data_IF_567134885698
#
_entry.id   IF_567134885698
#
_cell.length_a   1.000
_cell.length_b   1.000
_cell.length_c   1.000
_cell.angle_alpha   90.00
_cell.angle_beta   90.00
_cell.angle_gamma   90.00
#
_symmetry.space_group_name_H-M   'P 1'
#
loop_
_entity.id
_entity.type
_entity.pdbx_description
1 polymer ?
#
# COMPACT_ATOMS: atom_id res chain seq x y z
N UNK A 1 -84.94 14.65 1.42
CA UNK A 1 -83.37 13.98 1.36
C UNK A 1 -83.06 13.78 2.57
N UNK A 2 -83.28 12.79 3.45
CA UNK A 2 -82.34 12.72 4.97
C UNK A 2 -80.60 12.56 4.72
N UNK A 3 -79.92 12.77 5.67
CA UNK A 3 -78.91 13.18 4.97
C UNK A 3 -78.27 11.86 6.56
N UNK A 4 -77.72 10.73 6.32
CA UNK A 4 -76.92 9.39 6.69
C UNK A 4 -76.37 10.26 8.52
N UNK A 5 -76.06 9.66 9.42
CA UNK A 5 -74.93 9.97 10.06
C UNK A 5 -73.75 9.26 9.93
N UNK A 6 -72.49 10.04 10.22
CA UNK A 6 -71.54 9.56 9.70
C UNK A 6 -71.01 8.18 10.70
N UNK A 7 -69.60 7.31 9.66
CA UNK A 7 -69.47 6.19 10.85
C UNK A 7 -68.67 6.29 11.80
N UNK A 8 -68.42 5.34 12.87
CA UNK A 8 -68.03 5.13 13.85
C UNK A 8 -66.22 5.41 13.43
N UNK A 9 -65.25 5.91 14.76
CA UNK A 9 -64.08 5.54 14.18
C UNK A 9 -63.46 4.08 14.02
N UNK A 10 -62.17 3.94 13.55
CA UNK A 10 -61.77 2.78 13.41
C UNK A 10 -61.39 1.85 14.66
N UNK A 11 -61.36 0.90 14.73
CA UNK A 11 -61.18 0.05 15.85
C UNK A 11 -59.20 -0.61 15.74
N UNK A 12 -58.85 -0.33 16.73
CA UNK A 12 -57.24 -0.30 16.96
C UNK A 12 -56.47 -1.59 16.71
N UNK A 13 -55.92 -2.03 15.61
CA UNK A 13 -55.44 -2.97 15.24
C UNK A 13 -54.20 -3.05 15.32
N UNK A 14 -53.90 -4.36 16.47
CA UNK A 14 -53.06 -5.21 17.17
C UNK A 14 -51.75 -4.57 16.65
N UNK A 15 -50.66 -4.38 17.44
CA UNK A 15 -49.39 -3.80 16.73
C UNK A 15 -48.58 -4.89 17.29
N UNK A 16 -47.80 -5.33 15.87
CA UNK A 16 -46.82 -6.33 15.72
C UNK A 16 -45.42 -5.45 16.76
N UNK A 17 -45.07 -6.71 17.24
CA UNK A 17 -43.88 -6.59 18.63
C UNK A 17 -42.83 -6.05 18.44
N UNK A 18 -42.97 -5.08 19.20
CA UNK A 18 -41.58 -3.65 18.84
C UNK A 18 -40.01 -4.23 18.72
N UNK A 19 -39.49 -4.30 17.47
CA UNK A 19 -38.04 -3.74 17.74
C UNK A 19 -37.37 -2.70 17.87
N UNK A 20 -36.72 -2.91 19.79
CA UNK A 20 -36.45 -2.01 20.41
C UNK A 20 -34.99 -1.96 19.34
N UNK A 21 -34.44 -0.78 19.46
CA UNK A 21 -33.64 0.17 19.26
C UNK A 21 -33.05 1.47 19.91
N UNK A 22 -31.75 1.39 19.88
CA UNK A 22 -31.36 1.93 21.10
C UNK A 22 -30.74 3.39 20.45
N UNK A 23 -30.12 4.82 21.09
CA UNK A 23 -29.99 6.08 20.37
C UNK A 23 -28.68 6.03 19.52
N UNK A 24 -28.24 4.47 19.03
CA UNK A 24 -27.61 4.55 17.80
C UNK A 24 -28.55 4.21 17.02
N UNK A 25 -29.60 3.58 16.78
CA UNK A 25 -30.27 2.74 15.97
C UNK A 25 -30.03 2.22 15.39
N UNK A 26 -29.09 1.32 15.97
CA UNK A 26 -28.64 0.38 15.70
C UNK A 26 -29.82 -1.51 16.44
N UNK A 27 -30.34 -2.05 16.07
CA UNK A 27 -31.28 -3.29 16.79
C UNK A 27 -30.23 -3.35 17.69
N UNK A 28 -31.25 -3.56 19.25
CA UNK A 28 -30.84 -4.37 20.79
C UNK A 28 -29.85 -5.35 20.05
N UNK A 29 -30.66 -6.50 19.52
CA UNK A 29 -30.24 -7.99 18.88
C UNK A 29 -29.03 -7.99 18.37
N UNK A 30 -28.62 -7.05 17.70
CA UNK A 30 -27.59 -7.24 16.60
C UNK A 30 -26.09 -7.58 17.71
N UNK A 31 -26.30 -5.85 18.64
CA UNK A 31 -25.19 -5.70 19.98
C UNK A 31 -25.04 -6.40 20.73
N UNK A 32 -25.97 -7.54 20.99
CA UNK A 32 -26.06 -8.64 22.06
C UNK A 32 -24.90 -9.90 21.52
N UNK A 33 -25.42 -9.84 20.36
CA UNK A 33 -24.90 -11.17 19.29
C UNK A 33 -23.57 -10.49 18.98
N UNK A 34 -23.09 -9.54 18.79
CA UNK A 34 -21.75 -9.43 18.61
C UNK A 34 -20.82 -9.41 19.64
N UNK A 35 -21.46 -9.29 20.98
CA UNK A 35 -20.61 -9.13 22.23
C UNK A 35 -20.47 -10.73 22.59
N UNK A 36 -21.53 -11.59 22.26
CA UNK A 36 -21.25 -12.87 21.89
C UNK A 36 -20.20 -13.50 21.46
N UNK A 37 -20.02 -12.98 20.39
CA UNK A 37 -18.74 -13.46 19.04
C UNK A 37 -17.50 -13.07 19.54
N UNK A 38 -17.38 -11.62 20.82
CA UNK A 38 -16.17 -11.35 21.02
C UNK A 38 -16.02 -11.54 23.02
N UNK A 39 -17.21 -12.33 23.36
CA UNK A 39 -16.48 -12.89 24.68
C UNK A 39 -16.00 -14.36 23.70
N UNK A 40 -16.40 -14.77 22.98
CA UNK A 40 -15.81 -16.27 22.02
C UNK A 40 -14.16 -16.10 21.59
N UNK A 41 -13.71 -14.80 21.58
CA UNK A 41 -12.20 -14.10 21.33
C UNK A 41 -12.44 -13.69 20.12
N UNK A 42 -13.15 -13.29 19.28
CA UNK A 42 -13.30 -12.64 18.18
C UNK A 42 -13.28 -11.43 18.03
N UNK A 43 -12.35 -10.41 16.68
CA UNK A 43 -12.46 -9.29 17.62
C UNK A 43 -13.87 -8.60 16.90
N UNK A 44 -14.11 -7.36 17.08
CA UNK A 44 -15.54 -6.53 17.09
C UNK A 44 -16.24 -6.66 15.51
N UNK A 45 -15.15 -6.45 14.70
CA UNK A 45 -15.22 -6.44 12.92
C UNK A 45 -15.40 -7.35 12.88
N UNK A 46 -14.64 -8.77 13.07
CA UNK A 46 -14.99 -10.17 12.73
C UNK A 46 -16.29 -10.12 13.60
N UNK A 47 -17.02 -10.25 14.21
CA UNK A 47 -18.00 -10.34 15.29
C UNK A 47 -19.19 -10.18 13.86
N UNK A 48 -19.08 -8.28 13.62
CA UNK A 48 -20.49 -7.80 12.96
C UNK A 48 -20.31 -8.15 11.70
N UNK A 49 -19.13 -8.22 10.79
CA UNK A 49 -19.20 -8.44 9.53
C UNK A 49 -19.79 -9.95 9.59
N UNK A 50 -19.01 -11.08 10.18
CA UNK A 50 -19.64 -12.43 9.99
C UNK A 50 -21.22 -12.57 10.46
N UNK A 51 -21.54 -11.87 11.35
CA UNK A 51 -22.87 -11.65 11.35
C UNK A 51 -23.81 -11.08 10.50
N UNK A 52 -23.38 -10.22 9.88
CA UNK A 52 -24.04 -9.58 8.39
C UNK A 52 -24.01 -10.63 7.24
N UNK A 53 -23.08 -11.17 7.15
CA UNK A 53 -23.28 -12.64 6.27
C UNK A 53 -24.03 -14.00 6.62
N UNK A 54 -24.38 -14.03 8.14
CA UNK A 54 -25.20 -15.18 8.27
C UNK A 54 -26.89 -15.02 9.22
N UNK A 55 -26.46 -13.75 8.30
CA UNK A 55 -28.30 -12.87 8.44
C UNK A 55 -28.70 -12.89 10.56
N UNK A 56 -27.55 -12.76 11.43
CA UNK A 56 -27.35 -12.49 12.37
C UNK A 56 -27.44 -14.19 13.45
N UNK A 57 -26.67 -15.07 13.11
CA UNK A 57 -26.18 -16.13 12.97
C UNK A 57 -25.35 -16.66 14.05
N UNK A 58 -25.22 -16.42 15.42
CA UNK A 58 -24.22 -16.64 16.02
C UNK A 58 -23.37 -17.56 15.96
N UNK A 59 -23.49 -18.92 15.70
CA UNK A 59 -22.93 -20.22 15.56
C UNK A 59 -22.62 -20.41 13.81
N UNK A 60 -23.25 -20.08 12.74
CA UNK A 60 -22.78 -20.18 11.88
C UNK A 60 -21.59 -18.88 11.88
N UNK A 61 -21.93 -17.50 12.27
CA UNK A 61 -21.02 -16.69 12.35
C UNK A 61 -19.49 -17.10 12.70
N UNK A 62 -19.54 -17.54 13.79
CA UNK A 62 -18.42 -18.25 14.67
C UNK A 62 -17.89 -19.24 13.29
N UNK A 63 -18.64 -20.24 13.21
CA UNK A 63 -18.17 -21.23 12.03
C UNK A 63 -17.40 -20.37 10.82
N UNK A 64 -18.12 -19.45 10.40
CA UNK A 64 -17.45 -18.74 9.41
C UNK A 64 -16.15 -17.90 9.65
N UNK A 65 -15.82 -17.29 10.40
CA UNK A 65 -14.19 -16.50 11.45
C UNK A 65 -14.01 -17.63 11.35
N UNK A 66 -13.90 -18.85 12.33
CA UNK A 66 -12.85 -20.31 12.12
C UNK A 66 -12.51 -20.51 10.90
N UNK A 67 -13.27 -20.71 9.78
CA UNK A 67 -12.92 -21.19 8.49
C UNK A 67 -12.09 -20.10 7.69
N UNK A 68 -12.22 -19.02 8.07
CA UNK A 68 -11.78 -18.62 7.50
C UNK A 68 -10.62 -17.85 7.87
N UNK A 69 -10.31 -17.78 9.50
CA UNK A 69 -8.81 -18.03 10.20
C UNK A 69 -8.17 -18.97 9.52
N UNK A 70 -8.77 -20.04 9.26
CA UNK A 70 -7.91 -21.88 9.06
C UNK A 70 -7.24 -21.47 7.90
N UNK A 71 -8.20 -21.09 6.60
CA UNK A 71 -7.97 -20.46 5.46
C UNK A 71 -6.77 -19.51 5.43
N UNK A 72 -6.85 -18.36 6.45
CA UNK A 72 -5.87 -17.55 6.60
C UNK A 72 -4.55 -18.12 6.46
N UNK A 73 -4.53 -18.59 7.80
CA UNK A 73 -3.52 -19.55 8.56
C UNK A 73 -2.76 -20.44 7.28
N UNK A 74 -3.40 -21.34 6.25
CA UNK A 74 -3.48 -22.01 5.84
C UNK A 74 -2.48 -20.73 4.11
N UNK A 75 -2.71 -20.13 3.78
CA UNK A 75 -2.23 -19.00 2.69
C UNK A 75 -1.30 -18.76 3.89
N UNK A 76 -0.90 -17.92 4.83
CA UNK A 76 0.30 -17.85 5.00
C UNK A 76 1.31 -18.74 5.61
N UNK A 77 0.95 -20.10 6.01
CA UNK A 77 1.89 -20.79 5.98
C UNK A 77 2.17 -21.37 4.80
N UNK A 78 1.25 -21.13 3.87
CA UNK A 78 2.34 -21.89 2.35
C UNK A 78 2.87 -20.47 1.86
N UNK A 79 2.63 -19.08 2.06
CA UNK A 79 3.49 -18.10 1.95
C UNK A 79 4.89 -17.90 2.63
N UNK A 80 4.91 -18.56 4.10
CA UNK A 80 6.31 -18.82 4.43
C UNK A 80 7.11 -19.84 4.47
N UNK A 81 6.76 -20.94 3.29
CA UNK A 81 7.68 -22.09 3.42
C UNK A 81 8.54 -21.70 2.63
N UNK A 82 9.66 -22.69 3.15
CA UNK A 82 11.14 -22.49 3.39
C UNK A 82 11.72 -23.16 1.64
N UNK A 83 11.23 -22.91 0.97
CA UNK A 83 11.54 -23.13 -0.89
C UNK A 83 11.09 -22.14 -1.77
N UNK A 84 10.63 -20.80 -1.03
CA UNK A 84 9.94 -19.75 -1.74
C UNK A 84 11.31 -18.68 -2.03
N UNK A 85 11.91 -18.71 -3.12
CA UNK A 85 13.11 -17.98 -3.64
C UNK A 85 14.52 -19.16 -4.21
N UNK A 86 14.32 -20.31 -3.81
CA UNK A 86 15.02 -21.05 -4.47
C UNK A 86 15.63 -20.84 -5.62
N UNK A 87 14.20 -20.24 -7.06
CA UNK A 87 14.68 -20.89 -8.30
C UNK A 87 14.96 -19.32 -9.00
N UNK A 88 14.78 -17.74 -8.10
CA UNK A 88 15.02 -16.96 -8.80
C UNK A 88 16.36 -17.02 -9.91
N UNK A 89 16.44 -16.28 -10.87
CA UNK A 89 17.25 -15.52 -11.85
C UNK A 89 18.34 -14.90 -11.16
N UNK A 90 19.48 -15.34 -10.87
CA UNK A 90 20.39 -15.01 -10.35
C UNK A 90 20.50 -13.04 -10.21
N UNK A 91 20.06 -12.29 -11.34
CA UNK A 91 19.82 -11.19 -11.94
C UNK A 91 18.85 -10.36 -10.97
N UNK A 92 17.73 -11.25 -10.76
CA UNK A 92 16.81 -10.75 -10.47
C UNK A 92 16.86 -10.56 -8.62
N UNK A 93 17.63 -11.73 -8.18
CA UNK A 93 18.09 -11.00 -6.75
C UNK A 93 19.10 -9.81 -6.64
N UNK A 94 19.16 -9.00 -7.72
CA UNK A 94 20.45 -8.12 -7.60
C UNK A 94 19.58 -6.23 -7.57
N UNK A 95 20.43 -6.05 -7.11
CA UNK A 95 20.27 -4.24 -6.84
C UNK A 95 21.41 -3.25 -7.24
N UNK A 96 20.91 -2.15 -7.29
CA UNK A 96 22.39 -0.80 -7.24
C UNK A 96 22.50 -0.14 -5.72
N UNK A 97 22.85 0.25 -5.33
CA UNK A 97 23.80 1.54 -4.75
C UNK A 97 23.26 2.22 -5.20
N UNK A 98 22.16 3.90 -3.83
CA UNK A 98 21.84 4.87 -4.47
C UNK A 98 22.95 5.55 -5.11
N UNK A 99 23.82 5.57 -5.17
CA UNK A 99 25.19 6.48 -5.86
C UNK A 99 25.31 5.73 -7.05
N UNK A 100 24.93 4.25 -7.51
CA UNK A 100 25.03 3.78 -8.68
C UNK A 100 23.99 4.26 -9.49
N UNK A 101 22.55 4.34 -8.58
CA UNK A 101 21.17 5.06 -9.66
C UNK A 101 21.70 6.12 -10.08
N UNK A 102 22.10 7.18 -9.08
CA UNK A 102 22.34 8.41 -9.46
C UNK A 102 23.24 8.34 -10.86
N UNK A 103 24.36 7.77 -10.61
CA UNK A 103 25.71 7.58 -12.03
C UNK A 103 24.93 7.27 -13.28
N UNK A 104 23.66 5.91 -12.89
CA UNK A 104 23.26 5.77 -14.06
C UNK A 104 22.32 6.59 -15.31
N UNK A 105 21.56 7.62 -13.65
CA UNK A 105 20.53 8.62 -14.31
C UNK A 105 21.09 9.56 -15.13
N UNK A 106 22.47 10.11 -14.76
CA UNK A 106 23.15 10.77 -15.11
C UNK A 106 23.91 10.37 -16.29
N UNK A 107 23.91 9.33 -16.61
CA UNK A 107 24.79 8.90 -17.65
C UNK A 107 23.69 9.35 -18.69
N UNK A 108 22.36 9.21 -18.77
CA UNK A 108 21.14 9.60 -20.03
C UNK A 108 21.65 10.81 -20.53
N UNK A 109 21.32 10.72 -22.09
CA UNK A 109 21.31 11.84 -22.86
C UNK A 109 20.84 12.63 -22.42
N UNK A 110 21.45 14.12 -22.74
CA UNK A 110 20.55 15.25 -22.47
C UNK A 110 19.29 15.60 -23.41
N UNK A 111 19.07 15.00 -24.15
CA UNK A 111 17.57 14.87 -25.26
C UNK A 111 17.08 13.83 -24.84
N UNK A 112 17.20 12.84 -23.54
CA UNK A 112 16.42 11.80 -23.25
C UNK A 112 14.99 11.91 -23.22
N UNK A 113 14.09 13.13 -22.75
CA UNK A 113 12.78 13.04 -22.74
C UNK A 113 11.96 13.01 -24.19
N UNK A 114 12.75 13.94 -25.04
CA UNK A 114 12.99 14.37 -26.57
C UNK A 114 12.72 12.79 -26.89
N UNK A 115 14.06 11.98 -26.93
CA UNK A 115 14.15 10.73 -27.63
C UNK A 115 13.00 9.34 -27.25
N UNK A 116 12.64 9.97 -25.96
CA UNK A 116 11.45 8.76 -25.41
C UNK A 116 10.38 9.14 -26.45
N UNK A 117 10.00 10.77 -26.30
CA UNK A 117 8.78 11.28 -26.46
C UNK A 117 8.72 11.01 -28.44
N UNK A 118 9.37 11.17 -29.10
CA UNK A 118 9.54 10.65 -30.56
C UNK A 118 9.03 9.23 -30.74
N UNK A 119 9.09 7.97 -29.70
CA UNK A 119 8.63 6.98 -29.82
C UNK A 119 7.60 6.33 -28.97
N UNK A 120 7.08 7.61 -28.69
CA UNK A 120 6.03 7.28 -27.70
C UNK A 120 4.75 6.29 -28.29
N UNK A 121 4.06 5.12 -27.54
CA UNK A 121 3.75 4.07 -28.18
C UNK A 121 1.92 4.69 -28.31
N UNK A 122 1.39 4.07 -29.12
CA UNK A 122 -0.14 4.23 -29.46
C UNK A 122 -0.81 2.96 -28.65
N UNK A 123 -1.79 3.10 -27.73
CA UNK A 123 -2.77 2.38 -27.05
C UNK A 123 -3.94 2.68 -26.98
N UNK A 124 -4.87 1.60 -27.41
CA UNK A 124 -6.30 2.18 -27.97
C UNK A 124 -6.54 2.99 -28.55
N UNK A 125 -5.57 3.00 -29.66
CA UNK A 125 -5.51 3.88 -30.96
C UNK A 125 -5.27 5.63 -29.94
N UNK A 126 -4.80 5.90 -28.88
CA UNK A 126 -4.29 7.30 -28.56
C UNK A 126 -2.61 7.13 -28.22
N UNK A 127 -2.16 8.27 -28.87
CA UNK A 127 -0.84 8.44 -28.62
C UNK A 127 -0.71 8.65 -27.14
N UNK A 128 0.47 8.43 -26.49
CA UNK A 128 0.03 8.55 -24.75
C UNK A 128 0.77 9.62 -25.11
N UNK A 129 0.54 10.49 -23.77
CA UNK A 129 0.96 12.05 -23.82
C UNK A 129 2.27 11.93 -23.28
N UNK A 130 2.67 13.55 -23.66
CA UNK A 130 4.20 13.60 -23.64
C UNK A 130 5.02 13.78 -21.95
N UNK A 131 6.43 13.23 -22.28
CA UNK A 131 6.52 12.74 -20.95
C UNK A 131 7.36 14.66 -20.50
N UNK A 132 7.04 15.42 -19.49
CA UNK A 132 7.43 16.54 -19.04
C UNK A 132 8.82 17.09 -18.62
N UNK A 133 8.94 15.38 -17.90
CA UNK A 133 10.16 15.61 -16.85
C UNK A 133 10.78 13.86 -17.44
N UNK A 134 12.09 14.14 -16.66
CA UNK A 134 12.92 12.91 -16.76
C UNK A 134 12.63 11.66 -16.11
N UNK A 135 11.22 10.59 -16.12
CA UNK A 135 10.58 9.81 -15.23
C UNK A 135 10.88 8.54 -15.52
N UNK A 136 10.24 7.63 -14.91
CA UNK A 136 10.74 5.99 -15.15
C UNK A 136 9.71 5.71 -16.31
N UNK A 137 9.33 5.97 -17.24
CA UNK A 137 9.21 5.80 -17.82
C UNK A 137 9.54 6.22 -19.51
N UNK A 138 10.84 7.56 -19.47
CA UNK A 138 11.86 8.37 -20.19
C UNK A 138 12.98 7.29 -19.78
N UNK A 139 13.25 6.42 -18.62
CA UNK A 139 14.71 5.78 -18.04
C UNK A 139 14.38 4.62 -18.61
N UNK A 140 12.85 3.73 -18.50
CA UNK A 140 13.25 2.38 -18.99
C UNK A 140 12.69 2.36 -20.66
N UNK A 141 12.35 3.51 -20.99
CA UNK A 141 12.34 3.31 -22.62
C UNK A 141 14.41 3.22 -22.94
N UNK A 142 15.44 4.25 -22.72
CA UNK A 142 16.37 3.78 -22.84
C UNK A 142 17.58 2.61 -22.32
N UNK A 143 16.55 2.06 -21.11
CA UNK A 143 16.81 0.78 -20.22
C UNK A 143 16.42 -0.18 -21.27
N UNK A 144 15.18 0.19 -21.82
CA UNK A 144 14.56 -1.39 -22.51
C UNK A 144 15.55 -1.35 -24.43
N UNK A 145 16.00 -0.18 -24.79
CA UNK A 145 16.71 -0.07 -25.93
C UNK A 145 18.27 -0.90 -25.81
N UNK A 146 18.71 -0.54 -24.59
CA UNK A 146 19.78 -1.38 -24.32
C UNK A 146 19.90 -3.29 -23.80
N UNK A 147 18.46 -3.03 -23.22
CA UNK A 147 18.58 -4.73 -23.22
C UNK A 147 18.15 -5.59 -24.31
N UNK A 148 17.36 -4.64 -25.49
CA UNK A 148 17.07 -5.18 -26.97
C UNK A 148 18.26 -5.74 -27.32
N UNK A 149 20.00 -5.09 -27.22
CA UNK A 149 20.87 -5.28 -27.72
C UNK A 149 21.62 -6.49 -27.11
N UNK A 150 21.55 -6.55 -26.18
CA UNK A 150 22.55 -7.61 -25.26
C UNK A 150 21.40 -8.74 -24.95
N UNK A 151 19.94 -8.79 -23.90
CA UNK A 151 19.62 -9.11 -24.00
C UNK A 151 19.73 -8.70 -21.86
N UNK A 152 20.18 -7.97 -21.71
CA UNK A 152 20.35 -7.94 -20.08
C UNK A 152 20.02 -6.64 -19.37
N UNK A 153 19.76 -7.00 -18.16
CA UNK A 153 19.08 -5.88 -17.50
C UNK A 153 21.08 -4.74 -16.81
N UNK A 154 20.54 -3.96 -16.25
CA UNK A 154 21.17 -2.52 -16.50
C UNK A 154 22.44 -3.46 -14.92
N UNK A 155 21.70 -4.19 -13.95
CA UNK A 155 22.28 -4.70 -12.56
C UNK A 155 23.20 -6.04 -13.52
N UNK A 156 22.80 -6.99 -14.81
CA UNK A 156 23.56 -7.57 -15.23
C UNK A 156 25.09 -6.86 -15.81
N UNK A 157 25.08 -6.07 -16.51
CA UNK A 157 26.16 -5.15 -17.58
C UNK A 157 27.05 -4.63 -16.13
N UNK A 158 26.44 -4.18 -14.93
CA UNK A 158 27.34 -3.47 -14.44
C UNK A 158 28.09 -4.86 -13.05
N UNK A 159 27.42 -5.90 -13.05
CA UNK A 159 28.39 -6.94 -12.08
C UNK A 159 29.28 -7.62 -12.91
N UNK A 160 29.32 -7.94 -14.56
CA UNK A 160 30.00 -8.16 -15.37
C UNK A 160 31.37 -7.46 -15.76
N UNK A 161 30.80 -6.14 -15.71
CA UNK A 161 32.10 -5.03 -15.06
C UNK A 161 32.99 -5.08 -13.81
N UNK A 162 32.01 -5.42 -12.51
CA UNK A 162 32.93 -5.16 -11.59
C UNK A 162 32.12 -4.19 -10.94
N UNK A 163 31.35 -3.58 -11.08
CA UNK A 163 31.07 -2.04 -10.59
C UNK A 163 30.50 -2.49 -8.97
N UNK A 164 31.32 -1.67 -8.42
CA UNK A 164 31.14 -1.77 -6.98
C UNK A 164 29.81 -1.40 -6.55
N UNK A 165 28.83 -0.73 -7.10
CA UNK A 165 27.52 0.06 -6.76
C UNK A 165 26.78 -1.21 -6.66
N UNK A 166 26.54 -2.42 -7.19
CA UNK A 166 25.93 -3.68 -7.29
C UNK A 166 26.40 -4.86 -6.99
N UNK A 167 24.84 -5.36 -6.33
CA UNK A 167 25.13 -6.39 -5.24
C UNK A 167 23.42 -7.43 -4.77
N UNK A 168 23.37 -8.06 -4.04
CA UNK A 168 22.67 -8.81 -3.43
C UNK A 168 21.29 -7.46 -2.83
N UNK A 169 20.20 -7.16 -3.26
CA UNK A 169 19.32 -6.54 -3.12
C UNK A 169 18.73 -6.36 -1.63
N UNK A 170 18.67 -5.65 -0.73
CA UNK A 170 17.97 -5.36 0.53
C UNK A 170 16.92 -4.70 0.64
N UNK A 171 16.68 -4.14 -0.28
CA UNK A 171 15.20 -3.28 -0.36
C UNK A 171 14.68 -3.40 -1.68
N UNK A 172 13.42 -3.59 -1.33
CA UNK A 172 12.64 -3.78 -2.69
C UNK A 172 12.17 -2.03 -3.06
N UNK A 173 11.86 -1.51 -4.02
CA UNK A 173 11.37 -0.10 -4.05
C UNK A 173 9.43 -0.34 -5.00
N UNK A 174 8.74 -0.61 -4.42
CA UNK A 174 7.51 -0.06 -4.75
C UNK A 174 7.20 1.37 -5.47
N UNK A 175 7.22 1.74 -6.94
CA UNK A 175 7.04 2.89 -7.01
C UNK A 175 6.44 3.21 -8.15
N UNK A 176 5.91 4.02 -8.93
CA UNK A 176 5.11 4.00 -9.85
C UNK A 176 5.85 5.24 -11.40
N UNK A 177 6.13 4.28 -12.60
CA UNK A 177 6.88 5.20 -13.53
C UNK A 177 6.84 6.90 -13.88
N UNK A 178 5.76 7.37 -13.76
CA UNK A 178 5.57 8.68 -13.70
C UNK A 178 6.37 9.58 -13.03
N UNK A 179 6.83 8.96 -11.59
CA UNK A 179 7.45 9.69 -11.02
C UNK A 179 8.63 9.69 -11.60
N UNK A 180 9.36 11.27 -11.31
CA UNK A 180 10.79 11.48 -11.76
C UNK A 180 12.19 10.61 -11.59
N UNK A 181 12.97 10.75 -12.10
CA UNK A 181 14.04 9.96 -11.27
C UNK A 181 14.42 10.89 -10.49
N UNK A 182 14.76 12.09 -10.51
CA UNK A 182 15.00 12.87 -9.10
C UNK A 182 14.32 12.64 -7.91
N UNK A 183 12.95 12.82 -7.99
CA UNK A 183 11.88 12.18 -7.50
C UNK A 183 12.03 11.09 -6.11
N UNK A 184 12.43 9.91 -7.12
CA UNK A 184 12.83 8.68 -6.40
C UNK A 184 14.35 8.49 -5.91
N UNK A 185 15.39 9.40 -6.42
CA UNK A 185 16.35 9.35 -5.85
C UNK A 185 16.49 10.07 -4.63
N UNK A 186 15.74 11.03 -4.76
CA UNK A 186 15.43 11.84 -3.55
C UNK A 186 14.78 11.21 -1.86
N UNK A 187 13.68 10.77 -2.30
CA UNK A 187 12.70 9.63 -1.35
C UNK A 187 14.06 8.50 -0.63
N UNK A 188 14.41 7.78 -2.16
CA UNK A 188 15.38 6.82 -1.37
C UNK A 188 16.59 7.23 -0.42
N UNK A 189 16.82 8.49 -0.73
CA UNK A 189 17.94 9.36 0.37
C UNK A 189 17.42 9.79 1.41
N UNK A 190 16.12 10.18 1.52
CA UNK A 190 15.63 10.67 2.29
C UNK A 190 15.14 9.37 3.73
N UNK A 191 14.87 8.18 3.13
CA UNK A 191 14.79 6.77 3.60
C UNK A 191 15.93 6.63 4.54
N UNK A 192 17.21 6.74 3.82
CA UNK A 192 18.29 6.16 4.08
C UNK A 192 18.43 7.18 5.18
N UNK A 193 18.34 8.33 5.55
CA UNK A 193 18.24 9.79 6.42
C UNK A 193 17.60 9.50 7.67
N UNK A 194 16.38 8.60 7.40
CA UNK A 194 15.32 8.21 8.52
C UNK A 194 15.80 6.97 9.18
N UNK A 195 16.57 6.15 8.53
CA UNK A 195 16.96 4.56 9.05
C UNK A 195 18.90 4.43 9.11
N UNK A 196 19.04 5.36 10.10
CA UNK A 196 20.92 5.24 10.35
C UNK A 196 21.12 3.41 10.55
N UNK A 197 20.49 2.88 10.80
CA UNK A 197 20.69 1.35 10.99
C UNK A 197 20.58 1.01 9.76
N UNK A 198 19.75 1.49 8.35
CA UNK A 198 20.51 0.99 7.15
C UNK A 198 21.78 1.18 6.44
N UNK A 199 22.53 0.33 5.67
CA UNK A 199 23.39 0.40 5.10
C UNK A 199 23.70 1.55 4.46
N UNK A 200 24.08 2.64 4.23
CA UNK A 200 24.41 3.91 3.11
C UNK A 200 24.54 3.27 1.95
N UNK A 201 25.22 1.75 1.99
CA UNK A 201 25.53 0.67 0.72
C UNK A 201 24.50 0.19 0.38
N UNK A 202 23.32 0.47 0.82
CA UNK A 202 21.99 -0.57 0.84
C UNK A 202 21.69 -1.06 -0.75
N UNK A 203 21.25 -2.03 -1.19
CA UNK A 203 21.34 -2.41 -2.61
C UNK A 203 19.51 -2.56 -2.82
N UNK A 204 19.11 -1.35 -3.88
CA UNK A 204 17.73 -1.46 -3.66
C UNK A 204 17.33 -1.79 -5.72
N UNK A 205 16.41 -2.45 -5.40
CA UNK A 205 15.93 -3.38 -6.33
C UNK A 205 14.69 -2.68 -6.42
N UNK A 206 15.29 -1.79 -8.14
CA UNK A 206 14.66 -0.86 -8.91
C UNK A 206 13.97 -1.07 -9.58
N UNK A 207 12.93 -1.82 -10.05
CA UNK A 207 12.52 -2.60 -11.89
C UNK A 207 13.11 -2.04 -13.09
N UNK A 208 13.31 -1.14 -13.00
CA UNK A 208 14.04 -0.17 -14.06
C UNK A 208 15.30 -0.97 -14.52
N UNK A 209 16.35 -0.78 -13.61
CA UNK A 209 17.34 -1.27 -13.56
C UNK A 209 17.83 -3.00 -13.48
N UNK A 210 16.89 -3.79 -12.78
CA UNK A 210 16.67 -5.25 -12.60
C UNK A 210 15.84 -6.11 -13.67
N UNK A 211 14.67 -5.35 -14.01
CA UNK A 211 14.48 -6.34 -15.11
C UNK A 211 15.06 -6.34 -16.72
N UNK A 212 15.09 -7.27 -17.14
CA UNK A 212 15.43 -7.10 -18.48
C UNK A 212 14.03 -7.42 -19.15
N UNK A 213 14.25 -5.77 -19.57
CA UNK A 213 13.10 -5.17 -20.11
C UNK A 213 12.80 -5.92 -21.54
N UNK A 214 13.61 -6.61 -22.46
CA UNK A 214 13.51 -7.22 -23.41
C UNK A 214 12.26 -9.35 -23.12
N UNK A 215 12.51 -8.83 -22.01
CA UNK A 215 11.79 -9.95 -21.67
C UNK A 215 9.95 -10.31 -21.64
N UNK A 216 9.25 -9.00 -21.91
CA UNK A 216 8.38 -8.93 -21.57
C UNK A 216 6.99 -9.36 -22.53
N UNK A 217 7.93 -9.97 -23.37
CA UNK A 217 6.74 -10.53 -24.64
C UNK A 217 6.76 -11.82 -24.59
N UNK A 218 7.93 -12.35 -23.74
CA UNK A 218 7.90 -13.67 -23.50
C UNK A 218 6.77 -14.48 -22.50
N UNK A 219 6.73 -16.02 -22.80
CA UNK A 219 6.08 -16.67 -21.90
C UNK A 219 6.49 -16.49 -20.16
N UNK A 220 5.66 -17.01 -19.71
CA UNK A 220 5.92 -16.56 -18.29
C UNK A 220 7.25 -17.27 -17.56
N UNK A 221 7.83 -18.55 -17.70
CA UNK A 221 8.79 -19.05 -17.43
C UNK A 221 10.03 -17.70 -17.41
N UNK A 222 10.21 -17.19 -18.84
CA UNK A 222 11.06 -16.45 -19.13
C UNK A 222 10.83 -14.69 -19.00
N UNK A 223 9.59 -14.63 -18.65
CA UNK A 223 9.31 -13.33 -18.38
C UNK A 223 9.46 -12.83 -16.91
N UNK A 224 10.80 -12.04 -16.85
CA UNK A 224 11.08 -11.32 -14.98
C UNK A 224 10.07 -10.62 -14.80
N UNK A 225 9.08 -9.97 -15.28
CA UNK A 225 8.00 -8.83 -15.18
C UNK A 225 6.82 -9.81 -14.16
N UNK A 226 6.89 -11.04 -14.85
CA UNK A 226 6.20 -11.68 -14.13
C UNK A 226 6.49 -12.67 -12.42
N UNK A 227 7.56 -12.75 -12.31
CA UNK A 227 8.39 -13.25 -11.46
C UNK A 227 8.71 -12.13 -10.51
N UNK A 228 7.59 -11.56 -10.20
CA UNK A 228 7.88 -9.84 -9.36
C UNK A 228 7.58 -10.17 -8.06
N UNK A 229 5.90 -10.95 -7.76
CA UNK A 229 6.37 -11.55 -6.44
C UNK A 229 6.86 -12.62 -5.68
N UNK A 230 7.91 -13.22 -6.27
CA UNK A 230 8.99 -13.86 -5.80
C UNK A 230 10.44 -13.19 -5.50
N UNK A 231 10.34 -12.00 -6.13
CA UNK A 231 11.18 -10.93 -6.10
C UNK A 231 10.99 -10.21 -4.72
N UNK A 232 9.78 -9.59 -4.26
CA UNK A 232 9.14 -8.76 -3.39
C UNK A 232 9.43 -10.14 -1.87
N UNK A 233 8.99 -11.70 -1.91
CA UNK A 233 9.41 -12.57 -1.04
C UNK A 233 10.72 -12.57 -0.67
N UNK A 234 11.36 -12.55 -1.74
CA UNK A 234 12.82 -13.27 -1.80
C UNK A 234 13.83 -12.22 -0.58
N UNK A 235 13.36 -10.73 -1.53
CA UNK A 235 14.44 -9.46 -0.80
C UNK A 235 14.02 -9.61 0.88
N UNK A 236 11.97 -9.80 1.18
CA UNK A 236 11.51 -9.63 2.38
C UNK A 236 11.58 -8.00 3.05
N UNK A 237 11.62 -7.12 2.24
CA UNK A 237 11.26 -5.64 2.73
C UNK A 237 11.36 -4.75 1.67
N UNK A 238 9.94 -4.08 1.63
CA UNK A 238 9.73 -3.56 0.61
C UNK A 238 9.50 -2.29 1.31
N UNK A 239 9.79 -1.49 0.28
CA UNK A 239 9.38 0.51 0.60
C UNK A 239 8.54 0.69 -0.51
N UNK A 240 7.45 1.27 -0.17
CA UNK A 240 6.68 2.26 -1.33
C UNK A 240 6.96 3.52 -0.90
N UNK A 241 6.92 4.34 -2.55
CA UNK A 241 7.39 5.62 -2.78
C UNK A 241 5.56 6.40 -2.26
N UNK A 242 5.21 6.84 -1.33
CA UNK A 242 4.07 7.49 -1.32
C UNK A 242 3.98 8.68 -2.09
N UNK A 243 3.94 8.92 -3.12
CA UNK A 243 4.47 10.20 -4.33
C UNK A 243 3.03 10.38 -4.87
N UNK A 244 2.45 11.54 -4.91
CA UNK A 244 2.22 12.67 -3.83
C UNK A 244 1.51 12.01 -2.80
N UNK A 245 1.85 12.30 -1.50
CA UNK A 245 1.33 11.63 -0.38
C UNK A 245 -0.34 11.44 -0.02
N UNK A 246 -0.83 12.74 -0.35
CA UNK A 246 -2.08 13.11 -0.74
C UNK A 246 -3.31 12.32 -1.61
N UNK A 247 -2.68 11.91 -2.72
CA UNK A 247 -3.06 10.97 -3.55
C UNK A 247 -2.15 10.02 -4.38
N UNK A 248 -1.28 8.90 -3.49
CA UNK A 248 -0.30 8.06 -4.04
C UNK A 248 -0.56 7.18 -5.34
N UNK A 249 0.47 7.95 -6.14
CA UNK A 249 0.62 7.12 -7.60
C UNK A 249 0.99 5.86 -7.43
N UNK A 250 1.20 4.99 -6.81
CA UNK A 250 1.34 3.55 -7.11
C UNK A 250 0.46 3.06 -6.45
N UNK A 251 -0.46 3.53 -6.29
CA UNK A 251 -1.83 2.82 -4.79
C UNK A 251 -2.74 2.89 -6.25
N UNK A 252 -2.63 3.69 -7.00
CA UNK A 252 -3.25 3.74 -8.54
C UNK A 252 -2.81 2.52 -9.82
N UNK A 253 -1.55 1.87 -9.43
CA UNK A 253 -1.15 1.16 -10.14
C UNK A 253 -1.33 0.02 -10.04
N UNK A 254 -1.70 -0.85 -10.70
CA UNK A 254 -1.92 -2.67 -10.51
C UNK A 254 -0.86 -3.36 -9.58
N UNK A 255 0.50 -3.26 -10.57
CA UNK A 255 1.77 -3.89 -10.34
C UNK A 255 2.26 -3.38 -8.90
N UNK A 256 1.96 -2.29 -8.23
CA UNK A 256 2.54 -1.75 -6.84
C UNK A 256 1.41 -2.51 -5.87
N UNK A 257 -0.05 -2.73 -6.28
CA UNK A 257 -0.93 -3.51 -5.13
C UNK A 257 -0.78 -4.83 -5.31
N UNK A 258 0.28 -5.14 -6.38
CA UNK A 258 0.39 -6.41 -6.15
C UNK A 258 1.37 -6.59 -5.37
N UNK A 259 2.47 -5.36 -5.34
CA UNK A 259 4.03 -5.76 -4.60
C UNK A 259 3.42 -5.88 -3.58
N UNK A 260 2.86 -4.91 -2.78
CA UNK A 260 2.24 -4.82 -1.27
C UNK A 260 1.63 -6.10 -1.26
N UNK A 261 0.96 -6.44 -1.40
CA UNK A 261 -0.57 -8.05 -1.06
C UNK A 261 1.08 -8.57 -1.21
N UNK A 262 1.94 -8.82 -2.29
CA UNK A 262 3.21 -9.91 -1.70
C UNK A 262 4.29 -9.80 -0.40
N UNK A 263 4.02 -8.75 -0.31
CA UNK A 263 5.04 -8.50 0.84
C UNK A 263 4.19 -8.83 2.06
N UNK A 264 2.69 -8.25 2.21
CA UNK A 264 1.80 -8.83 2.94
C UNK A 264 1.93 -10.42 3.55
N UNK A 265 1.58 -11.14 2.20
CA UNK A 265 1.43 -12.51 2.16
C UNK A 265 2.62 -13.28 2.73
N UNK A 266 4.09 -12.58 2.45
CA UNK A 266 4.94 -13.05 2.97
C UNK A 266 5.32 -12.52 4.05
N UNK A 267 4.72 -11.74 4.76
CA UNK A 267 5.20 -11.26 6.26
C UNK A 267 6.88 -10.29 6.07
N UNK A 268 6.95 -9.84 4.52
CA UNK A 268 8.14 -8.92 4.79
C UNK A 268 7.61 -7.63 5.30
N UNK A 269 9.00 -7.11 5.55
CA UNK A 269 8.84 -5.65 6.06
C UNK A 269 7.89 -4.67 4.99
N UNK A 270 7.22 -3.97 5.50
CA UNK A 270 6.76 -3.09 4.78
C UNK A 270 6.62 -1.64 5.27
N UNK A 271 7.56 -0.78 4.58
CA UNK A 271 7.36 0.72 4.57
C UNK A 271 7.13 1.41 3.63
N UNK A 272 6.92 2.75 4.25
CA UNK A 272 6.41 4.00 2.98
C UNK A 272 7.55 5.20 3.14
N UNK A 273 8.09 5.51 2.07
CA UNK A 273 8.85 6.92 2.08
C UNK A 273 8.13 7.41 1.08
N UNK A 274 8.50 9.29 1.69
CA UNK A 274 8.16 10.31 0.67
C UNK A 274 9.54 11.06 0.22
N UNK A 275 9.34 11.63 -1.23
CA UNK A 275 10.81 12.68 -1.23
C UNK A 275 10.73 13.62 -0.11
N UNK A 276 11.84 14.60 0.17
CA UNK A 276 11.33 15.32 1.04
C UNK A 276 10.76 16.60 1.29
N UNK A 277 10.35 17.21 -0.05
CA UNK A 277 9.22 18.32 0.07
C UNK A 277 7.98 17.47 0.23
N UNK A 278 7.42 16.21 0.01
CA UNK A 278 6.20 15.49 0.27
C UNK A 278 6.28 15.12 1.54
N UNK A 279 7.56 14.82 2.41
CA UNK A 279 7.50 14.60 3.64
C UNK A 279 7.04 16.16 4.33
N UNK A 280 7.92 17.25 3.99
CA UNK A 280 7.60 18.58 4.56
C UNK A 280 6.05 18.41 4.09
N UNK A 281 5.49 18.51 3.50
CA UNK A 281 3.83 18.64 3.40
C UNK A 281 2.81 17.97 4.16
N UNK A 282 3.17 16.34 4.53
CA UNK A 282 2.40 15.59 5.20
C UNK A 282 3.05 16.12 6.84
N UNK A 283 3.98 16.76 6.92
CA UNK A 283 4.22 16.93 8.11
C UNK A 283 3.17 18.77 8.44
N UNK A 284 3.23 19.28 7.36
CA UNK A 284 2.60 20.50 7.49
C UNK A 284 1.18 20.27 8.16
N UNK A 285 0.70 19.22 7.29
CA UNK A 285 -1.04 18.47 6.95
C UNK A 285 -1.12 17.88 8.45
N UNK A 286 0.10 17.23 9.13
CA UNK A 286 -0.53 16.60 10.56
C UNK A 286 -0.81 17.43 11.22
N UNK A 287 0.16 18.68 11.36
CA UNK A 287 -0.40 19.82 12.04
C UNK A 287 -1.53 20.76 11.87
N UNK A 288 -1.99 20.93 10.77
CA UNK A 288 -2.86 21.98 10.22
C UNK A 288 -4.24 21.26 9.77
N UNK A 289 -4.14 20.14 8.71
CA UNK A 289 -5.15 19.77 8.17
C UNK A 289 -5.55 18.46 8.68
N UNK A 290 -5.27 17.51 9.39
CA UNK A 290 -5.23 16.40 10.13
C UNK A 290 -6.61 15.36 9.55
N UNK A 291 -7.44 15.61 9.66
CA UNK A 291 -8.81 15.86 8.76
C UNK A 291 -8.92 14.98 7.52
N UNK A 292 -8.13 15.63 6.76
CA UNK A 292 -7.53 15.50 5.29
C UNK A 292 -6.80 14.54 5.15
N UNK A 293 -6.13 13.84 5.97
CA UNK A 293 -4.75 13.06 5.94
C UNK A 293 -5.86 11.67 5.98
N UNK A 294 -7.19 11.83 7.06
CA UNK A 294 -7.44 10.43 6.96
C UNK A 294 -8.97 10.53 5.98
N UNK A 295 -9.46 11.46 5.31
CA UNK A 295 -10.15 11.86 4.01
C UNK A 295 -9.38 11.13 2.48
N UNK A 296 -7.99 11.69 2.80
CA UNK A 296 -7.36 11.37 1.82
C UNK A 296 -7.28 9.58 1.11
N UNK A 297 -6.55 9.16 2.70
CA UNK A 297 -6.29 7.62 2.60
C UNK A 297 -7.46 6.94 2.20
N UNK A 298 -8.48 7.45 3.01
CA UNK A 298 -10.24 6.60 2.70
C UNK A 298 -10.37 6.77 1.35
N UNK A 299 -9.94 7.50 0.23
CA UNK A 299 -9.88 7.33 -0.95
C UNK A 299 -9.25 6.48 -1.72
N UNK A 300 -8.10 5.83 -1.02
CA UNK A 300 -7.29 4.54 -1.57
C UNK A 300 -8.34 3.69 -1.95
N UNK A 301 -8.29 3.07 -3.09
CA UNK A 301 -9.09 1.89 -3.50
C UNK A 301 -8.61 0.99 -4.27
N UNK A 302 -7.89 -0.36 -4.27
CA UNK A 302 -7.35 -0.90 -4.87
C UNK A 302 -8.37 -1.35 -5.86
N UNK A 303 -9.63 -1.94 -6.09
CA UNK A 303 -10.47 -1.88 -7.53
C UNK A 303 -10.29 -1.00 -8.35
N UNK A 304 -9.89 0.03 -8.08
CA UNK A 304 -9.95 1.23 -9.16
C UNK A 304 -8.30 1.01 -9.50
N UNK A 305 -7.15 0.36 -9.23
CA UNK A 305 -6.05 0.51 -9.44
C UNK A 305 -5.80 -0.76 -11.52
N UNK A 306 -4.45 0.71 -11.97
CA UNK A 306 -4.25 0.01 -13.57
C UNK A 306 -3.14 -0.16 -13.80
N UNK A 307 -3.12 -0.98 -14.72
CA UNK A 307 -1.76 -0.98 -15.77
C UNK A 307 -2.19 0.25 -17.07
N UNK A 308 -1.00 0.51 -17.63
CA UNK A 308 -1.03 0.53 -19.29
C UNK A 308 -1.23 0.14 -20.08
N UNK A 309 -1.03 -1.65 -19.87
CA UNK A 309 -2.07 -2.15 -20.65
C UNK A 309 -3.12 -2.84 -20.16
N UNK A 310 -4.65 -2.98 -20.58
CA UNK A 310 -5.45 -3.10 -19.98
C UNK A 310 -5.93 -5.23 -19.45
N UNK A 311 -4.76 -5.54 -20.42
CA UNK A 311 -4.71 -7.00 -20.17
C UNK A 311 -4.01 -7.53 -19.44
N UNK A 312 -2.64 -6.81 -18.72
CA UNK A 312 -2.44 -6.41 -17.43
C UNK A 312 -3.25 -6.09 -15.97
N UNK A 313 -3.99 -5.48 -16.58
CA UNK A 313 -4.90 -5.11 -15.33
C UNK A 313 -5.44 -5.87 -14.81
N UNK A 314 -6.65 -6.82 -15.95
CA UNK A 314 -7.21 -7.81 -15.86
C UNK A 314 -6.76 -9.17 -15.33
N UNK A 315 -5.47 -9.35 -15.85
CA UNK A 315 -4.74 -10.52 -14.86
C UNK A 315 -4.10 -10.42 -13.78
N UNK A 316 -4.10 -9.45 -13.17
CA UNK A 316 -3.55 -8.94 -11.85
C UNK A 316 -4.19 -8.95 -10.72
N UNK A 317 -5.65 -8.02 -11.48
CA UNK A 317 -6.85 -8.53 -10.48
C UNK A 317 -7.63 -9.58 -10.55
N UNK A 318 -7.10 -10.41 -11.63
CA UNK A 318 -7.53 -11.78 -11.32
C UNK A 318 -6.92 -12.61 -10.28
N UNK A 319 -5.63 -12.47 -10.24
CA UNK A 319 -4.36 -13.13 -9.80
C UNK A 319 -4.80 -12.46 -7.87
N UNK A 320 -5.30 -11.32 -7.76
CA UNK A 320 -5.32 -10.82 -6.19
C UNK A 320 -6.95 -11.32 -6.21
N UNK A 321 -8.29 -11.64 -6.83
CA UNK A 321 -9.26 -11.48 -5.96
C UNK A 321 -9.00 -13.46 -5.94
N UNK A 322 -8.21 -13.88 -6.75
CA UNK A 322 -8.31 -15.94 -6.56
C UNK A 322 -7.82 -16.14 -5.19
N UNK A 323 -6.39 -14.64 -4.73
CA UNK A 323 -5.73 -15.70 -3.34
C UNK A 323 -5.83 -14.84 -2.24
N UNK A 324 -6.26 -13.72 -2.53
CA UNK A 324 -7.04 -13.07 -1.40
C UNK A 324 -8.19 -12.35 -1.01
N UNK A 325 -9.03 -12.09 -2.16
CA UNK A 325 -9.90 -11.15 -2.63
C UNK A 325 -10.20 -10.17 -3.09
N UNK A 326 -10.23 -9.23 -3.89
CA UNK A 326 -10.08 -7.51 -3.90
C UNK A 326 -10.69 -6.44 -2.85
N UNK A 327 -11.69 -7.01 -2.18
CA UNK A 327 -12.53 -6.20 -0.95
C UNK A 327 -10.99 -6.73 0.52
N UNK A 328 -10.70 -7.58 0.57
CA UNK A 328 -10.11 -8.11 1.21
C UNK A 328 -8.58 -7.39 1.24
N UNK A 329 -7.81 -7.28 0.09
CA UNK A 329 -7.01 -6.63 -0.53
C UNK A 329 -7.01 -5.27 0.04
N UNK A 330 -7.76 -4.58 -0.30
CA UNK A 330 -7.84 -3.35 0.31
C UNK A 330 -8.30 -3.05 1.53
N UNK A 331 -8.41 -3.71 2.13
CA UNK A 331 -8.44 -3.84 3.79
C UNK A 331 -7.11 -3.86 4.48
N UNK A 332 -6.30 -4.46 3.81
CA UNK A 332 -5.35 -5.14 3.95
C UNK A 332 -4.04 -3.85 4.05
N UNK A 333 -4.54 -2.70 2.50
CA UNK A 333 -3.74 -2.18 1.98
C UNK A 333 -3.98 -0.84 3.11
N UNK A 334 -4.77 -0.65 2.73
CA UNK A 334 -5.05 0.39 4.13
C UNK A 334 -4.84 -0.09 5.43
N UNK A 335 -4.10 -0.87 5.99
CA UNK A 335 -3.91 -1.55 7.26
C UNK A 335 -2.74 -0.83 7.02
N UNK A 336 -2.06 -1.34 6.13
CA UNK A 336 -0.42 -1.08 5.81
C UNK A 336 -0.30 0.76 5.61
N UNK A 337 -0.83 1.47 5.24
CA UNK A 337 -0.90 2.94 4.91
C UNK A 337 -1.03 3.34 6.38
N UNK A 338 -1.79 3.03 7.11
CA UNK A 338 -2.54 3.58 8.63
C UNK A 338 -1.09 3.36 9.02
N UNK A 339 -0.70 2.22 9.36
CA UNK A 339 0.56 2.02 10.16
C UNK A 339 1.98 2.78 9.29
N UNK A 340 2.03 2.79 8.16
CA UNK A 340 3.32 3.43 7.74
C UNK A 340 2.83 4.94 8.15
N UNK A 341 2.19 5.53 7.74
CA UNK A 341 1.50 7.23 8.47
C UNK A 341 1.99 7.11 9.76
N UNK A 342 1.61 6.19 10.87
CA UNK A 342 1.45 6.39 12.13
C UNK A 342 3.33 6.59 12.42
N UNK A 343 3.82 5.48 11.78
CA UNK A 343 5.62 5.24 11.54
C UNK A 343 6.04 6.82 11.01
N UNK A 344 5.72 7.79 10.05
CA UNK A 344 5.69 8.98 9.93
C UNK A 344 5.56 10.21 10.82
N UNK A 345 4.63 9.61 11.25
CA UNK A 345 4.07 10.91 12.36
C UNK A 345 4.84 10.92 13.85
N UNK A 346 5.28 9.73 13.95
CA UNK A 346 5.84 9.05 14.99
C UNK A 346 7.43 9.66 14.81
N UNK A 347 8.51 9.19 13.90
CA UNK A 347 9.41 10.20 13.15
C UNK A 347 9.37 11.30 12.85
N UNK A 348 8.38 12.52 12.73
CA UNK A 348 8.23 13.57 12.74
C UNK A 348 7.78 14.40 14.27
N UNK A 349 7.71 13.63 15.52
CA UNK A 349 7.56 13.88 16.58
C UNK A 349 8.59 13.85 17.16
N UNK A 350 9.49 12.87 17.04
CA UNK A 350 10.69 12.14 17.30
C UNK A 350 12.23 13.63 17.13
N UNK A 351 11.74 14.23 15.94
CA UNK A 351 12.74 15.72 15.07
C UNK A 351 12.36 16.64 16.23
N UNK A 352 11.21 16.88 17.07
CA UNK A 352 11.39 18.12 17.98
C UNK A 352 11.53 17.92 19.09
N UNK A 353 12.01 18.82 19.48
CA UNK A 353 12.98 19.30 21.14
C UNK A 353 12.25 18.73 21.78
N UNK A 354 12.88 18.32 23.02
CA UNK A 354 11.98 17.46 23.81
C UNK A 354 11.19 18.20 24.60
N UNK A 355 11.26 19.56 24.97
CA UNK A 355 11.30 20.20 25.65
C UNK A 355 9.47 21.01 24.91
N UNK A 356 9.40 20.86 23.68
CA UNK A 356 8.35 21.07 22.99
C UNK A 356 7.43 20.09 22.83
N UNK A 357 7.95 18.55 23.22
CA UNK A 357 6.89 17.71 22.64
C UNK A 357 5.80 17.49 23.40
N UNK A 358 6.00 17.99 24.42
CA UNK A 358 4.50 17.69 25.57
C UNK A 358 3.64 19.07 25.18
N UNK A 359 4.10 20.19 24.92
CA UNK A 359 3.28 21.25 24.24
C UNK A 359 2.65 21.49 23.17
N UNK A 360 3.06 20.16 22.47
CA UNK A 360 3.02 20.08 20.81
C UNK A 360 1.47 19.93 19.80
N UNK A 361 0.63 20.61 19.43
CA UNK A 361 -0.22 20.21 18.65
C UNK A 361 -0.35 18.78 17.81
N UNK A 362 0.78 18.09 17.56
CA UNK A 362 1.77 16.96 17.12
C UNK A 362 1.31 15.54 17.96
N UNK A 363 1.55 15.82 19.56
CA UNK A 363 1.20 14.67 20.03
C UNK A 363 -0.41 14.50 19.97
N UNK A 364 -1.11 15.75 20.17
CA UNK A 364 -2.55 15.61 20.09
C UNK A 364 -3.09 14.91 18.55
N UNK A 365 -2.20 15.12 17.54
CA UNK A 365 -2.91 14.79 16.09
C UNK A 365 -2.37 13.74 15.79
N UNK A 366 -0.93 12.61 16.70
CA UNK A 366 -0.79 11.73 16.17
C UNK A 366 -1.68 10.40 17.33
N UNK A 367 -1.58 10.94 18.64
CA UNK A 367 -2.63 10.28 19.31
C UNK A 367 -4.08 10.41 19.01
N UNK A 368 -4.63 11.18 18.06
CA UNK A 368 -6.11 11.17 17.72
C UNK A 368 -5.95 10.16 16.28
N UNK A 369 -4.45 10.29 15.22
CA UNK A 369 -4.43 8.81 14.40
C UNK A 369 -4.62 8.01 15.01
N UNK A 370 -3.61 7.70 16.02
CA UNK A 370 -3.67 6.24 16.34
C UNK A 370 -4.75 5.51 17.01
N UNK A 371 -5.30 6.68 18.19
CA UNK A 371 -6.99 6.63 18.20
C UNK A 371 -7.99 5.73 17.29
N UNK A 372 -8.01 6.37 15.96
CA UNK A 372 -8.82 6.14 14.80
C UNK A 372 -8.41 4.87 13.86
N UNK A 373 -6.93 4.62 13.96
CA UNK A 373 -6.20 3.48 13.89
C UNK A 373 -6.79 2.05 15.13
N UNK A 374 -7.15 2.33 16.02
CA UNK A 374 -7.43 1.11 17.29
C UNK A 374 -6.01 1.57 18.00
N UNK A 375 -4.79 2.03 17.68
CA UNK A 375 -3.70 1.69 18.38
C UNK A 375 -3.79 2.12 19.94
N UNK A 376 -4.72 2.01 20.56
CA UNK A 376 -5.57 2.92 21.75
C UNK A 376 -4.54 2.87 23.09
N UNK A 377 -3.14 2.13 23.30
CA UNK A 377 -2.58 2.09 23.96
C UNK A 377 -1.83 3.24 23.90
N UNK A 378 -0.95 3.32 22.69
CA UNK A 378 -0.11 4.28 22.31
C UNK A 378 -0.51 5.65 22.64
N UNK A 379 -2.20 5.78 21.60
CA UNK A 379 -3.09 6.91 21.75
C UNK A 379 -2.97 7.04 22.78
N UNK A 380 -3.93 6.73 23.76
CA UNK A 380 -3.27 7.40 25.23
C UNK A 380 -2.05 7.91 25.89
N UNK A 381 -1.23 7.17 25.87
CA UNK A 381 0.43 7.21 26.60
C UNK A 381 -0.03 9.07 25.76
N UNK A 382 0.22 9.22 24.42
CA UNK A 382 0.43 10.73 23.81
C UNK A 382 -0.92 11.31 24.11
N UNK A 383 -1.43 10.98 24.43
CA UNK A 383 -2.91 11.91 24.88
C UNK A 383 -2.40 12.76 26.08
N UNK A 384 -2.19 11.55 27.38
CA UNK A 384 -1.76 11.79 28.63
C UNK A 384 -1.10 12.77 28.73
N UNK A 385 0.40 12.59 27.81
CA UNK A 385 1.39 13.05 28.22
C UNK A 385 1.15 14.85 27.48
N UNK A 386 0.04 15.22 26.40
CA UNK A 386 0.01 16.17 26.03
C UNK A 386 -0.62 16.96 27.04
N UNK A 387 -1.87 16.41 27.77
CA UNK A 387 -2.37 16.90 28.61
C UNK A 387 -1.77 17.47 29.54
N UNK A 388 -0.32 16.56 30.82
CA UNK A 388 -0.20 16.69 31.40
C UNK A 388 1.02 18.19 31.21
N UNK A 389 1.28 18.57 29.73
CA UNK A 389 2.37 19.63 29.65
C UNK A 389 1.43 20.63 29.59
N UNK A 390 0.01 20.62 29.33
CA UNK A 390 -1.28 21.73 29.53
C UNK A 390 -1.21 22.55 30.68
N UNK A 391 -0.93 21.72 31.62
CA UNK A 391 -1.27 21.51 33.22
C UNK A 391 -0.05 22.65 34.02
#
# INVERSE_FOLDING_TARGET
>A
SAADPPPPPPQAEDDPPHRRTDSSGAPLELRSKVGQLVAMGFTHAQAQAALLQTEGSVEAAATLVVSTTEAEAAVLRRAKSPDHGKNLPEHLTLGLSLAAIEEMIAALPADAVEQCNAQRPIINGVRVEPNRELNGYVNQFHIARASEQDGLSTCERLRARGHPGVGVATIFVSWFLETTLETLVDAMGEYLRMHPDVSPDAKWWVCDFVIRQATRQLAAEDNDVKKLGECVRTIGHTVLLMEPWHDPGPLKRAYCIKEVWHTQASGARFEVVMSAYQQLLFERALLADFDSIQERMAHVDVRNCECRKPEDTEHIKRELDREVGLLKCNQQVHGLLRGALATQGRAALAKQPAHLRGTEMLMNRLGAMLHNQGELEEAEALLREALEAQR
#
